data_IF_060007229152
#
_entry.id   IF_060007229152
#
_cell.length_a   1.000
_cell.length_b   1.000
_cell.length_c   1.000
_cell.angle_alpha   90.00
_cell.angle_beta   90.00
_cell.angle_gamma   90.00
#
_symmetry.space_group_name_H-M   'P 1'
#
loop_
_entity.id
_entity.type
_entity.pdbx_description
1 polymer ?
#
# COMPACT_ATOMS: atom_id res chain seq x y z
N UNK A 1 -12.43 -20.25 15.12
CA UNK A 1 -12.94 -19.97 14.15
C UNK A 1 -12.06 -19.08 12.59
N UNK A 2 -12.00 -19.11 11.50
CA UNK A 2 -11.18 -19.00 10.97
C UNK A 2 -11.53 -17.60 10.52
N UNK A 3 -11.02 -16.47 10.76
CA UNK A 3 -11.37 -14.87 10.55
C UNK A 3 -11.28 -14.98 9.10
N UNK A 4 -12.46 -15.14 8.11
CA UNK A 4 -12.12 -15.57 6.69
C UNK A 4 -12.14 -13.54 5.67
N UNK A 5 -11.87 -12.63 6.51
CA UNK A 5 -12.08 -11.35 6.09
C UNK A 5 -11.26 -10.51 6.44
N UNK A 6 -10.02 -10.51 5.92
CA UNK A 6 -8.59 -9.60 5.70
C UNK A 6 -9.16 -8.48 5.56
N UNK A 7 -10.19 -7.97 4.79
CA UNK A 7 -11.52 -6.76 4.62
C UNK A 7 -12.40 -6.57 3.93
N UNK A 8 -13.18 -5.83 5.00
CA UNK A 8 -14.35 -5.81 4.52
C UNK A 8 -14.82 -4.79 3.02
N UNK A 9 -14.00 -3.97 3.11
CA UNK A 9 -13.81 -2.68 1.94
C UNK A 9 -14.23 -3.65 0.35
N UNK A 10 -15.34 -3.50 -0.18
CA UNK A 10 -15.85 -3.54 -1.02
C UNK A 10 -14.92 -3.34 -2.49
N UNK A 11 -14.17 -2.22 -1.95
CA UNK A 11 -12.93 -2.00 -3.72
C UNK A 11 -11.96 -2.99 -3.35
N UNK A 12 -11.62 -3.62 -1.94
CA UNK A 12 -10.44 -4.89 -2.21
C UNK A 12 -11.10 -6.14 -2.50
N UNK A 13 -12.63 -6.33 -2.14
CA UNK A 13 -13.29 -7.87 -2.29
C UNK A 13 -12.89 -7.87 -3.83
N UNK A 14 -13.17 -6.49 -5.15
CA UNK A 14 -13.00 -6.66 -6.21
C UNK A 14 -11.84 -7.51 -6.73
N UNK A 15 -10.75 -6.87 -6.09
CA UNK A 15 -9.55 -6.92 -6.83
C UNK A 15 -8.85 -8.33 -5.80
N UNK A 16 -9.66 -8.57 -4.89
CA UNK A 16 -8.71 -10.53 -4.25
C UNK A 16 -9.78 -11.18 -3.51
N UNK A 17 -10.45 -11.57 -4.22
CA UNK A 17 -11.16 -12.38 -3.31
C UNK A 17 -11.39 -13.09 -2.24
N UNK A 18 -12.48 -13.73 -1.01
CA UNK A 18 -12.38 -14.12 -0.04
C UNK A 18 -10.96 -14.91 0.40
N UNK A 19 -9.75 -14.46 1.09
CA UNK A 19 -8.23 -15.78 1.09
C UNK A 19 -8.83 -15.84 2.98
N UNK A 20 -8.01 -17.26 3.27
CA UNK A 20 -7.98 -17.57 4.33
C UNK A 20 -6.88 -16.75 5.09
N UNK A 21 -6.95 -16.13 6.70
CA UNK A 21 -6.52 -15.23 6.94
C UNK A 21 -5.51 -16.30 8.17
N UNK A 22 -4.57 -17.13 8.21
CA UNK A 22 -3.68 -17.65 8.50
C UNK A 22 -2.83 -17.04 9.47
N UNK A 23 -2.81 -17.34 10.68
CA UNK A 23 -1.47 -16.26 11.39
C UNK A 23 -0.33 -16.15 10.74
N UNK A 24 0.22 -15.16 10.85
CA UNK A 24 1.71 -15.16 9.51
C UNK A 24 2.47 -14.89 10.43
N UNK A 25 3.74 -15.20 9.72
CA UNK A 25 4.79 -15.83 10.40
C UNK A 25 5.66 -14.50 11.03
N UNK A 26 6.61 -14.73 12.23
CA UNK A 26 7.06 -13.36 13.16
C UNK A 26 7.96 -13.27 12.13
N UNK A 27 8.35 -13.61 11.46
CA UNK A 27 9.67 -13.04 10.15
C UNK A 27 8.90 -12.20 8.76
N UNK A 28 7.89 -12.65 8.59
CA UNK A 28 7.22 -11.52 7.91
C UNK A 28 6.24 -10.28 8.47
N UNK A 29 6.03 -10.83 9.27
CA UNK A 29 5.54 -9.55 10.51
C UNK A 29 6.72 -8.81 10.51
N UNK A 30 8.16 -9.06 10.71
CA UNK A 30 9.18 -8.18 11.46
C UNK A 30 9.78 -7.43 9.95
N UNK A 31 9.99 -7.89 8.61
CA UNK A 31 9.97 -7.73 7.24
C UNK A 31 8.76 -6.45 6.95
N UNK A 32 7.22 -6.73 7.24
CA UNK A 32 6.45 -5.87 6.96
C UNK A 32 6.71 -4.85 7.49
N UNK A 33 7.12 -4.71 9.23
CA UNK A 33 6.73 -3.58 9.60
C UNK A 33 8.60 -2.70 9.86
N UNK A 34 9.03 -3.42 8.88
CA UNK A 34 10.62 -2.54 8.94
C UNK A 34 10.34 -1.47 7.03
N UNK A 35 9.62 -2.15 6.56
CA UNK A 35 9.51 -1.99 5.22
C UNK A 35 8.18 -0.76 4.81
N UNK A 36 6.96 -0.95 5.70
CA UNK A 36 6.10 0.40 6.01
C UNK A 36 5.56 1.02 6.94
N UNK A 37 6.13 0.27 8.27
CA UNK A 37 5.19 1.02 9.17
C UNK A 37 6.52 2.29 9.93
N UNK A 38 7.43 2.22 9.42
CA UNK A 38 8.75 3.37 9.61
C UNK A 38 8.15 4.49 9.52
N UNK A 39 8.18 5.32 10.99
CA UNK A 39 7.88 6.69 10.53
C UNK A 39 8.92 7.58 9.60
N UNK A 40 8.29 8.44 8.90
CA UNK A 40 8.89 9.44 7.89
C UNK A 40 8.46 10.53 7.27
N UNK A 41 9.41 11.29 7.29
CA UNK A 41 9.31 12.49 6.76
C UNK A 41 8.69 12.55 5.08
N UNK A 42 7.57 12.70 5.27
CA UNK A 42 6.91 12.88 3.80
C UNK A 42 7.26 14.39 2.48
N UNK A 43 7.91 15.37 3.49
CA UNK A 43 8.27 16.95 3.10
C UNK A 43 7.16 17.52 2.37
N UNK A 44 7.59 17.64 1.33
CA UNK A 44 6.70 18.79 0.19
C UNK A 44 5.45 17.97 -0.50
N UNK A 45 4.03 18.43 -0.09
CA UNK A 45 3.31 17.40 -0.36
C UNK A 45 2.16 17.73 -1.78
N UNK A 46 2.27 16.80 -2.50
CA UNK A 46 0.71 16.80 -3.28
C UNK A 46 -0.35 15.82 -3.23
N UNK A 47 -1.19 16.12 -3.29
CA UNK A 47 -2.03 15.53 -3.14
C UNK A 47 -3.18 14.84 -4.22
N UNK A 48 -3.05 13.46 -3.67
CA UNK A 48 -4.03 12.34 -5.27
C UNK A 48 -5.49 12.17 -4.38
N UNK A 49 -6.48 12.15 -5.60
CA UNK A 49 -7.55 11.71 -5.40
C UNK A 49 -8.05 10.20 -5.45
N UNK A 50 -8.29 9.37 -4.32
CA UNK A 50 -8.53 8.37 -3.80
C UNK A 50 -10.06 8.15 -3.26
N UNK A 51 -10.83 6.95 -3.34
CA UNK A 51 -11.84 6.57 -2.54
C UNK A 51 -12.16 6.98 -1.16
N UNK A 52 -12.83 7.59 -0.76
CA UNK A 52 -13.21 7.70 0.72
C UNK A 52 -13.08 6.96 1.72
N UNK A 53 -13.13 5.63 1.33
CA UNK A 53 -13.53 4.80 2.06
C UNK A 53 -12.26 3.95 2.04
N UNK A 54 -11.34 3.97 1.34
CA UNK A 54 -10.03 3.54 1.41
C UNK A 54 -8.85 4.56 2.14
N UNK A 55 -9.71 5.57 2.17
CA UNK A 55 -8.94 6.62 2.86
C UNK A 55 -9.25 6.43 4.93
N UNK A 56 -10.30 6.16 4.51
CA UNK A 56 -10.70 5.96 6.28
C UNK A 56 -10.16 4.36 6.70
N UNK A 57 -10.72 3.39 5.73
CA UNK A 57 -9.79 2.28 6.14
C UNK A 57 -8.06 2.34 6.49
N UNK A 58 -7.42 3.04 5.83
CA UNK A 58 -6.02 3.48 6.02
C UNK A 58 -5.49 4.02 7.44
N UNK A 59 -6.58 5.56 7.80
CA UNK A 59 -6.38 6.21 8.72
C UNK A 59 -6.48 5.06 10.21
N UNK A 60 -8.00 3.94 9.95
CA UNK A 60 -7.60 3.06 10.93
C UNK A 60 -6.76 1.80 11.06
N UNK A 61 -6.12 1.37 10.18
CA UNK A 61 -4.79 0.68 10.27
C UNK A 61 -3.65 1.25 10.87
N UNK A 62 -3.58 2.85 10.57
CA UNK A 62 -2.11 3.27 11.14
C UNK A 62 -2.86 3.30 12.71
N UNK A 63 -3.91 3.80 12.82
CA UNK A 63 -4.12 3.99 14.40
C UNK A 63 -3.74 2.85 14.88
N UNK A 64 -4.20 1.63 14.31
CA UNK A 64 -4.32 -0.18 15.14
C UNK A 64 -2.78 -0.52 15.23
N UNK A 65 -1.89 0.24 14.57
CA UNK A 65 -0.62 -0.16 14.75
C UNK A 65 0.31 0.64 15.85
N UNK A 66 -0.34 1.71 16.24
CA UNK A 66 0.07 2.30 17.51
C UNK A 66 1.51 2.69 17.27
N UNK A 67 1.91 3.30 16.31
CA UNK A 67 3.27 3.14 16.17
C UNK A 67 3.05 5.06 16.24
N UNK A 68 4.27 5.62 17.22
CA UNK A 68 4.45 6.54 17.26
C UNK A 68 5.14 7.77 15.86
N UNK A 69 4.63 8.42 15.36
CA UNK A 69 4.71 8.83 14.41
C UNK A 69 4.55 8.69 13.24
N UNK A 70 4.00 7.33 12.84
CA UNK A 70 3.89 7.12 12.03
C UNK A 70 2.57 7.63 11.25
N UNK A 71 2.64 7.82 10.00
CA UNK A 71 1.09 8.90 9.70
C UNK A 71 0.47 7.74 8.47
N UNK A 72 -0.72 7.90 7.89
CA UNK A 72 -1.23 7.50 6.58
C UNK A 72 -0.42 8.16 5.22
N UNK A 73 0.11 9.42 5.57
CA UNK A 73 1.22 9.71 4.33
C UNK A 73 2.57 8.97 4.30
N UNK A 74 3.28 8.35 5.58
CA UNK A 74 4.22 8.25 5.34
C UNK A 74 4.31 6.41 5.24
N UNK A 75 3.08 6.00 5.53
CA UNK A 75 3.08 4.38 5.47
C UNK A 75 2.05 4.18 3.99
N UNK A 76 1.58 5.08 3.37
CA UNK A 76 1.33 4.97 1.81
C UNK A 76 2.56 5.46 0.70
N UNK A 77 3.30 6.40 1.50
CA UNK A 77 3.87 6.25 0.51
C UNK A 77 5.69 5.50 0.16
N UNK A 78 5.52 4.42 1.58
CA UNK A 78 6.42 3.29 1.47
C UNK A 78 5.61 2.24 0.78
N UNK A 79 4.66 2.22 0.37
CA UNK A 79 4.19 1.37 -0.25
C UNK A 79 4.30 1.82 -1.73
N UNK A 80 3.93 2.81 -1.81
CA UNK A 80 4.27 3.25 -3.52
C UNK A 80 5.51 3.28 -3.80
N UNK A 81 6.54 4.07 -2.86
CA UNK A 81 7.81 3.48 -3.49
C UNK A 81 8.13 1.88 -3.52
N UNK A 82 8.09 0.85 -2.70
CA UNK A 82 8.21 -0.40 -2.54
C UNK A 82 7.71 -0.64 -4.13
N UNK A 83 6.48 -0.39 -4.76
CA UNK A 83 5.69 -0.55 -5.97
C UNK A 83 6.92 -0.55 -6.78
N UNK A 84 6.77 0.78 -6.92
CA UNK A 84 8.00 1.69 -8.25
C UNK A 84 9.32 1.03 -8.44
N UNK A 85 9.97 0.75 -7.14
CA UNK A 85 11.06 0.00 -6.97
C UNK A 85 11.24 -1.75 -7.81
N UNK A 86 9.76 -2.60 -7.15
CA UNK A 86 10.18 -4.10 -7.65
C UNK A 86 9.53 -3.96 -9.08
N UNK A 87 8.64 -3.11 -9.24
CA UNK A 87 7.83 -3.05 -10.74
C UNK A 87 8.64 -2.43 -11.78
N UNK A 88 9.80 -1.63 -11.34
CA UNK A 88 10.35 -0.85 -12.28
C UNK A 88 10.54 -0.74 -13.58
N UNK A 89 11.65 -2.58 -13.54
CA UNK A 89 11.49 -2.94 -15.08
C UNK A 89 10.41 -2.51 -16.54
N UNK A 90 9.19 -3.51 -15.41
CA UNK A 90 8.03 -3.63 -16.07
C UNK A 90 7.67 -2.08 -16.39
N UNK A 91 7.72 -1.14 -15.54
CA UNK A 91 7.12 0.34 -15.62
C UNK A 91 8.07 0.51 -17.16
N UNK A 92 9.32 0.54 -16.54
CA UNK A 92 10.04 1.27 -17.87
C UNK A 92 9.75 0.40 -19.42
N UNK A 93 9.56 -0.55 -19.52
CA UNK A 93 9.36 -0.99 -20.54
C UNK A 93 8.10 -0.48 -21.17
N UNK A 94 6.74 -0.71 -20.23
CA UNK A 94 5.38 0.36 -20.77
C UNK A 94 5.39 1.65 -20.73
N UNK A 95 6.55 2.19 -20.23
CA UNK A 95 6.76 3.88 -20.62
C UNK A 95 7.51 4.04 -21.76
N UNK A 96 8.50 3.26 -21.96
CA UNK A 96 9.33 3.15 -23.39
C UNK A 96 8.11 2.80 -24.91
N UNK A 97 7.68 2.08 -24.60
CA UNK A 97 6.27 1.28 -25.62
C UNK A 97 5.66 2.48 -25.26
N UNK A 98 4.92 3.56 -24.33
CA UNK A 98 4.74 4.66 -24.71
C UNK A 98 5.01 5.79 -25.15
N UNK A 99 6.24 6.31 -25.03
CA UNK A 99 7.01 6.85 -25.57
C UNK A 99 7.25 6.84 -27.20
N UNK A 100 7.14 6.09 -27.53
CA UNK A 100 7.36 5.49 -28.91
C UNK A 100 5.76 5.67 -29.59
N UNK A 101 4.81 5.65 -28.14
CA UNK A 101 3.29 5.97 -29.44
C UNK A 101 2.61 7.39 -29.12
N UNK A 102 2.92 8.43 -28.35
CA UNK A 102 2.51 9.21 -28.21
C UNK A 102 3.78 9.94 -29.19
N UNK A 103 2.72 10.57 -30.70
CA UNK A 103 3.04 11.52 -31.17
C UNK A 103 2.32 12.79 -30.74
N UNK A 104 3.75 13.27 -30.48
CA UNK A 104 3.12 15.34 -29.87
C UNK A 104 3.07 15.42 -31.54
#
# INVERSE_FOLDING_TARGET
MVHTKFCDLRTCNKVSGEVCTDTPDKEKVSAYTEDFLTPADVGARKGIFVPRELVNKLLKLVKLYDIEGLTVGAYVTSILVKHLCENRDIINELTAEGEKTVIL
#
